data_IF_622225192218
#
_entry.id   IF_622225192218
#
_cell.length_a   1.000
_cell.length_b   1.000
_cell.length_c   1.000
_cell.angle_alpha   90.00
_cell.angle_beta   90.00
_cell.angle_gamma   90.00
#
_symmetry.space_group_name_H-M   'P 1'
#
loop_
_entity.id
_entity.type
_entity.pdbx_description
1 polymer ?
#
# COMPACT_ATOMS: atom_id res chain seq x y z
N UNK A 1 19.00 2.12 -24.53
CA UNK A 1 18.40 3.38 -23.95
C UNK A 1 17.05 2.61 -23.23
N UNK A 2 16.54 3.07 -22.09
CA UNK A 2 14.93 2.90 -21.85
C UNK A 2 14.03 3.42 -22.95
N UNK A 3 13.41 2.82 -23.70
CA UNK A 3 12.68 3.30 -24.35
C UNK A 3 11.48 4.32 -23.78
N UNK A 4 11.12 5.29 -24.70
CA UNK A 4 10.24 6.21 -24.08
C UNK A 4 8.90 5.42 -23.91
N UNK A 5 8.16 6.01 -22.17
CA UNK A 5 6.70 5.81 -22.54
C UNK A 5 5.91 6.78 -23.16
N UNK A 6 4.80 5.90 -23.87
CA UNK A 6 3.62 6.69 -24.54
C UNK A 6 3.06 7.98 -23.92
N UNK A 7 2.23 8.38 -24.54
CA UNK A 7 1.05 9.40 -23.56
C UNK A 7 0.05 8.73 -22.41
N UNK A 8 -0.28 7.96 -22.94
CA UNK A 8 -1.47 6.86 -22.13
C UNK A 8 -0.56 6.67 -20.52
N UNK A 9 0.54 5.73 -21.14
CA UNK A 9 1.51 5.16 -20.08
C UNK A 9 1.96 5.93 -18.85
N UNK A 10 2.44 6.87 -19.12
CA UNK A 10 2.73 8.03 -17.98
C UNK A 10 1.40 8.92 -17.74
N UNK A 11 0.38 8.88 -18.44
CA UNK A 11 -0.90 9.46 -17.59
C UNK A 11 -1.09 8.39 -16.53
N UNK A 12 -0.94 7.02 -16.96
CA UNK A 12 -1.22 5.84 -16.47
C UNK A 12 -0.76 5.95 -14.60
N UNK A 13 0.76 6.19 -15.16
CA UNK A 13 1.79 6.18 -13.63
C UNK A 13 1.52 7.32 -13.17
N UNK A 14 0.96 8.15 -13.44
CA UNK A 14 1.24 9.75 -12.67
C UNK A 14 -0.80 9.69 -12.05
N UNK A 15 -0.97 9.35 -12.73
CA UNK A 15 -3.24 8.75 -11.93
C UNK A 15 -2.99 7.83 -10.88
N UNK A 16 -1.97 6.89 -10.90
CA UNK A 16 -1.79 5.59 -10.10
C UNK A 16 -0.91 6.11 -9.18
N UNK A 17 0.24 7.04 -9.09
CA UNK A 17 0.42 7.22 -7.97
C UNK A 17 -0.13 8.18 -6.88
N UNK A 18 -0.82 8.63 -7.59
CA UNK A 18 -1.98 9.81 -6.86
C UNK A 18 -3.43 9.00 -6.29
N UNK A 19 -3.83 8.17 -6.71
CA UNK A 19 -4.75 7.40 -6.54
C UNK A 19 -4.49 5.99 -5.66
N UNK A 20 -3.29 5.49 -6.18
CA UNK A 20 -3.52 3.97 -5.37
C UNK A 20 -4.53 3.26 -6.03
N UNK A 21 -4.84 3.27 -7.14
CA UNK A 21 -5.63 2.32 -7.35
C UNK A 21 -5.69 2.01 -9.18
N UNK A 22 -5.09 0.92 -9.61
CA UNK A 22 -4.66 0.53 -10.82
C UNK A 22 -5.68 0.31 -11.86
N UNK A 23 -6.77 0.02 -11.53
CA UNK A 23 -8.40 0.04 -12.35
C UNK A 23 -8.82 1.67 -12.64
N UNK A 24 -9.11 2.82 -11.81
CA UNK A 24 -9.21 3.87 -11.87
C UNK A 24 -7.97 4.36 -12.51
N UNK A 25 -7.06 4.58 -12.16
CA UNK A 25 -5.85 5.26 -13.68
C UNK A 25 -6.22 4.71 -14.44
N UNK A 26 -6.21 3.43 -14.91
CA UNK A 26 -6.83 2.50 -16.38
C UNK A 26 -7.65 3.88 -17.03
N UNK A 27 -9.02 3.56 -16.58
CA UNK A 27 -10.12 3.99 -16.73
C UNK A 27 -9.92 5.53 -17.78
N UNK A 28 -9.00 6.40 -16.75
CA UNK A 28 -8.70 7.23 -16.90
C UNK A 28 -7.63 7.92 -17.55
N UNK A 29 -6.84 6.80 -17.64
CA UNK A 29 -5.42 6.93 -19.05
C UNK A 29 -5.68 6.34 -20.40
N UNK A 30 -7.01 5.68 -20.31
CA UNK A 30 -7.17 4.72 -21.85
C UNK A 30 -8.74 4.85 -22.13
N UNK A 31 -9.26 5.15 -23.46
CA UNK A 31 -10.28 5.08 -23.58
C UNK A 31 -11.25 3.56 -22.97
N UNK A 32 -12.10 3.35 -22.22
CA UNK A 32 -12.18 2.26 -21.31
C UNK A 32 -13.78 1.91 -21.50
N UNK A 33 -15.18 2.81 -22.03
CA UNK A 33 -16.01 3.30 -22.32
C UNK A 33 -16.66 1.52 -22.84
N UNK A 34 -16.48 0.80 -23.43
CA UNK A 34 -16.88 -0.57 -23.91
C UNK A 34 -15.70 -1.55 -23.24
N UNK A 35 -15.49 -1.49 -22.33
CA UNK A 35 -14.88 -2.63 -21.39
C UNK A 35 -15.31 -2.55 -20.08
N UNK A 36 -15.89 -4.45 -19.93
CA UNK A 36 -16.25 -4.94 -18.84
C UNK A 36 -14.90 -4.52 -17.60
N UNK A 37 -15.35 -4.51 -16.34
CA UNK A 37 -14.61 -4.39 -14.79
C UNK A 37 -13.72 -5.00 -14.92
N UNK A 38 -13.85 -6.30 -15.17
CA UNK A 38 -13.12 -7.34 -15.14
C UNK A 38 -11.85 -7.11 -16.11
N UNK A 39 -11.66 -6.89 -17.53
CA UNK A 39 -11.27 -7.08 -18.20
C UNK A 39 -10.32 -5.17 -18.02
N UNK A 40 -10.43 -4.42 -17.34
CA UNK A 40 -9.96 -3.46 -16.65
C UNK A 40 -8.81 -3.66 -15.41
N UNK A 41 -9.35 -4.57 -15.12
CA UNK A 41 -8.88 -5.18 -13.59
C UNK A 41 -7.51 -5.91 -13.96
N UNK A 42 -8.02 -6.91 -14.95
CA UNK A 42 -6.43 -7.69 -15.14
C UNK A 42 -5.93 -7.11 -16.13
N UNK A 43 -5.94 -5.70 -17.31
CA UNK A 43 -5.24 -5.09 -18.01
C UNK A 43 -4.05 -4.19 -17.39
N UNK A 44 -4.81 -3.32 -16.15
CA UNK A 44 -4.15 -2.54 -15.33
C UNK A 44 -3.30 -3.15 -14.43
N UNK A 45 -3.96 -4.16 -14.00
CA UNK A 45 -2.45 -5.48 -13.32
C UNK A 45 -1.37 -5.95 -13.92
N UNK A 46 -1.41 -6.29 -15.29
CA UNK A 46 -0.36 -6.54 -16.28
C UNK A 46 0.17 -5.58 -16.66
N UNK A 47 -0.15 -4.06 -16.58
CA UNK A 47 0.51 -3.15 -17.02
C UNK A 47 1.17 -2.40 -16.12
N UNK A 48 0.62 -2.98 -14.27
CA UNK A 48 1.66 -2.33 -13.45
C UNK A 48 2.90 -3.91 -13.23
N UNK A 49 2.89 -4.70 -13.78
CA UNK A 49 4.14 -5.57 -14.03
C UNK A 49 5.24 -5.22 -14.80
N UNK A 50 4.70 -4.09 -15.87
CA UNK A 50 5.72 -4.48 -17.17
C UNK A 50 6.80 -3.22 -16.24
N UNK A 51 8.17 -3.46 -16.84
CA UNK A 51 9.35 -3.31 -16.24
C UNK A 51 9.65 -1.49 -16.50
N UNK A 52 9.14 -1.04 -17.07
CA UNK A 52 9.31 0.41 -17.74
C UNK A 52 8.12 0.88 -16.53
N UNK A 53 6.78 0.56 -16.67
CA UNK A 53 5.54 1.26 -15.91
C UNK A 53 6.13 1.34 -14.35
N UNK A 54 6.66 0.09 -13.84
CA UNK A 54 6.97 0.07 -12.60
C UNK A 54 7.91 0.97 -12.32
N UNK A 55 9.29 0.89 -12.94
CA UNK A 55 9.98 1.73 -12.77
C UNK A 55 10.12 2.82 -12.71
N UNK A 56 8.86 3.47 -13.56
CA UNK A 56 8.36 4.79 -13.79
C UNK A 56 7.16 5.58 -12.70
N UNK A 57 6.77 4.55 -12.01
CA UNK A 57 6.36 4.72 -11.38
C UNK A 57 7.37 4.92 -9.71
N UNK A 58 8.08 4.21 -9.50
CA UNK A 58 9.05 4.10 -8.38
C UNK A 58 10.02 5.39 -8.22
N UNK A 59 10.10 6.32 -9.73
CA UNK A 59 10.53 7.49 -9.91
C UNK A 59 9.29 8.21 -9.13
N UNK A 60 8.11 7.84 -9.76
CA UNK A 60 7.66 9.24 -9.50
C UNK A 60 7.38 9.46 -7.82
N UNK A 61 7.13 7.71 -7.02
CA UNK A 61 7.15 8.00 -5.52
C UNK A 61 8.04 8.41 -4.98
N UNK A 62 9.44 8.52 -5.36
CA UNK A 62 10.90 8.58 -5.25
C UNK A 62 10.71 10.37 -5.04
N UNK A 63 10.05 10.60 -5.91
CA UNK A 63 9.50 12.12 -6.15
C UNK A 63 9.37 12.72 -4.76
N UNK A 64 8.23 12.21 -5.34
CA UNK A 64 7.39 12.52 -4.15
C UNK A 64 7.81 12.35 -2.71
N UNK A 65 8.28 10.87 -2.05
CA UNK A 65 9.29 11.37 -0.60
C UNK A 65 9.82 11.94 -0.83
N UNK A 66 10.72 12.20 -1.38
CA UNK A 66 11.80 13.49 -1.45
C UNK A 66 11.23 14.88 -1.35
N UNK A 67 9.94 14.94 -1.76
CA UNK A 67 9.40 16.59 -1.92
C UNK A 67 8.43 16.22 -0.19
N UNK A 68 8.12 15.05 0.15
CA UNK A 68 7.52 15.03 1.98
C UNK A 68 8.69 14.96 2.82
N UNK A 69 8.34 15.77 3.90
CA UNK A 69 8.89 15.46 4.91
C UNK A 69 8.75 13.80 6.23
N UNK A 70 8.37 13.12 5.12
CA UNK A 70 7.51 11.60 5.25
C UNK A 70 8.84 11.00 5.24
N UNK A 71 9.75 10.65 6.32
CA UNK A 71 10.50 9.14 6.35
C UNK A 71 10.04 8.22 7.13
N UNK A 72 10.72 6.83 6.95
CA UNK A 72 10.23 5.32 7.01
C UNK A 72 10.69 5.70 8.69
N UNK A 73 11.38 6.48 9.45
CA UNK A 73 11.61 6.50 10.54
C UNK A 73 10.90 7.34 11.24
N UNK A 74 9.78 8.34 10.64
CA UNK A 74 8.97 9.28 10.99
C UNK A 74 7.65 8.52 11.05
N UNK A 75 7.26 7.96 10.13
CA UNK A 75 6.33 6.87 10.44
C UNK A 75 6.25 5.82 11.53
N UNK A 76 7.31 5.89 11.93
CA UNK A 76 7.59 4.23 12.38
C UNK A 76 7.55 5.17 14.24
N UNK A 77 7.95 6.54 14.35
CA UNK A 77 7.69 7.36 15.65
C UNK A 77 6.92 7.55 15.84
N UNK A 78 5.37 8.05 14.76
CA UNK A 78 3.82 7.83 15.52
C UNK A 78 3.53 6.14 15.14
N UNK A 79 3.84 5.73 14.63
CA UNK A 79 3.44 4.28 15.23
C UNK A 79 3.77 3.87 16.50
N UNK A 80 4.80 4.30 16.78
CA UNK A 80 5.49 3.85 18.12
C UNK A 80 4.82 4.05 19.46
N UNK A 81 4.47 5.83 18.87
CA UNK A 81 3.21 6.31 19.68
C UNK A 81 2.67 5.54 20.39
N UNK A 82 1.50 5.32 19.18
CA UNK A 82 0.39 4.26 19.94
C UNK A 82 0.56 3.14 20.14
N UNK A 83 1.51 2.67 19.91
CA UNK A 83 1.86 0.94 20.42
C UNK A 83 2.08 1.15 21.91
N UNK A 84 3.14 2.42 22.39
CA UNK A 84 3.61 2.45 23.44
C UNK A 84 2.21 2.97 24.51
N UNK A 85 1.41 3.55 24.05
CA UNK A 85 0.12 4.29 24.42
C UNK A 85 -0.73 3.84 25.57
N UNK A 86 -1.05 4.34 26.60
CA UNK A 86 -2.08 3.55 27.68
C UNK A 86 -2.68 4.58 28.31
N UNK A 87 -3.83 4.19 28.77
CA UNK A 87 -5.12 5.12 29.09
C UNK A 87 -4.77 5.14 30.28
N UNK A 88 -4.10 4.57 31.19
CA UNK A 88 -3.79 5.38 32.39
C UNK A 88 -2.55 6.63 32.43
N UNK A 89 -2.31 6.94 31.37
CA UNK A 89 -1.07 8.05 31.12
C UNK A 89 -2.08 9.40 31.04
N UNK A 90 -3.12 9.61 30.52
CA UNK A 90 -4.40 9.99 31.03
C UNK A 90 -4.86 10.29 31.50
N UNK A 91 -5.16 9.78 33.08
CA UNK A 91 -5.85 9.97 33.74
C UNK A 91 -4.92 10.26 35.01
N UNK A 92 -5.59 10.68 36.07
CA UNK A 92 -5.05 11.55 37.25
C UNK A 92 -6.15 10.77 38.60
N UNK A 93 -5.44 9.99 39.36
CA UNK A 93 -6.08 9.54 40.49
C UNK A 93 -6.02 10.69 41.54
N UNK A 94 -6.91 11.35 42.01
CA UNK A 94 -7.02 11.87 43.50
C UNK A 94 -7.99 11.84 44.25
N UNK A 95 -7.84 12.00 45.49
CA UNK A 95 -9.24 11.19 47.06
C UNK A 95 -10.40 10.28 45.82
N UNK A 96 -9.32 8.94 45.84
CA UNK A 96 -10.80 8.21 44.94
C UNK A 96 -11.51 8.71 44.01
N UNK A 97 -11.02 9.27 42.87
CA UNK A 97 -11.81 9.54 41.50
C UNK A 97 -10.50 9.86 40.88
N UNK A 98 -11.16 9.04 39.74
CA UNK A 98 -10.86 9.21 38.26
C UNK A 98 -10.89 10.60 37.23
N UNK A 99 -10.18 11.49 36.94
CA UNK A 99 -9.98 12.52 36.18
C UNK A 99 -9.25 12.23 35.28
N UNK A 100 -9.91 12.89 33.92
CA UNK A 100 -8.59 13.13 32.85
C UNK A 100 -7.96 14.42 33.22
N UNK A 101 -6.22 14.11 32.91
CA UNK A 101 -5.61 15.03 32.98
C UNK A 101 -5.61 16.68 31.86
N UNK A 102 -5.06 17.28 32.88
CA UNK A 102 -5.28 18.86 31.48
C UNK A 102 -4.68 18.18 30.63
N UNK A 103 -5.34 18.13 29.09
CA UNK A 103 -4.49 18.20 27.84
C UNK A 103 -3.35 18.62 27.90
N UNK A 104 -3.22 20.38 28.32
CA UNK A 104 -1.91 21.28 28.57
C UNK A 104 -0.94 20.08 29.06
N UNK A 105 -1.14 19.45 29.68
CA UNK A 105 0.05 18.13 30.43
C UNK A 105 0.42 17.09 29.81
N UNK A 106 -0.01 16.61 29.12
CA UNK A 106 0.22 15.37 27.67
C UNK A 106 1.30 16.15 26.81
N UNK A 107 1.90 15.14 27.28
CA UNK A 107 3.30 14.94 26.11
C UNK A 107 2.63 15.27 24.60
N UNK A 108 4.02 15.20 23.72
CA UNK A 108 3.38 15.18 21.97
C UNK A 108 2.93 13.65 21.44
N UNK A 109 3.97 12.37 22.29
CA UNK A 109 3.61 11.38 21.95
C UNK A 109 2.38 10.86 22.86
N UNK A 110 1.86 11.18 23.72
CA UNK A 110 0.39 11.06 24.10
C UNK A 110 -0.78 11.64 23.45
N UNK A 111 -0.36 13.11 22.89
CA UNK A 111 -1.24 13.78 22.05
C UNK A 111 -1.42 12.91 20.33
N UNK A 112 -0.43 12.65 20.13
CA UNK A 112 -0.30 11.37 18.71
C UNK A 112 -0.99 10.25 18.94
N UNK A 113 -1.01 9.49 19.75
CA UNK A 113 -1.91 8.31 20.26
C UNK A 113 -3.61 8.44 20.29
N UNK A 114 -3.82 10.15 20.20
CA UNK A 114 -5.35 10.00 20.47
C UNK A 114 -6.00 10.03 19.29
N UNK A 115 -6.78 9.05 18.86
CA UNK A 115 -7.98 9.19 17.76
C UNK A 115 -8.86 9.87 17.65
N UNK A 116 -9.52 10.44 18.99
CA UNK A 116 -10.75 11.36 19.13
C UNK A 116 -11.15 11.71 20.63
N UNK A 117 -11.47 12.65 20.41
CA UNK A 117 -11.59 13.68 22.07
C UNK A 117 -13.19 14.15 21.58
N UNK A 118 -14.40 13.93 22.24
CA UNK A 118 -15.90 14.08 22.92
C UNK A 118 -16.34 14.71 23.38
N UNK A 119 -17.05 15.68 23.81
CA UNK A 119 -17.93 15.82 24.33
C UNK A 119 -19.33 14.87 24.48
N UNK A 120 -19.25 14.20 25.74
CA UNK A 120 -20.68 13.47 25.99
C UNK A 120 -21.73 14.51 27.08
N UNK A 121 -22.94 13.81 27.20
CA UNK A 121 -24.04 14.57 28.03
C UNK A 121 -23.02 14.50 29.51
N UNK A 122 -22.06 13.79 29.85
CA UNK A 122 -21.98 13.41 31.02
C UNK A 122 -20.12 13.38 31.38
N UNK A 123 -19.90 14.37 30.39
CA UNK A 123 -18.00 14.50 30.75
C UNK A 123 -17.60 14.65 29.16
N UNK A 124 -15.88 14.03 29.28
CA UNK A 124 -15.30 14.03 27.79
C UNK A 124 -15.10 12.41 27.70
N UNK A 125 -15.40 11.93 26.18
CA UNK A 125 -14.64 10.39 26.07
C UNK A 125 -13.58 10.59 25.35
N UNK A 126 -12.48 10.19 25.31
CA UNK A 126 -11.19 10.36 25.09
C UNK A 126 -11.11 8.71 24.21
N UNK A 127 -10.63 8.48 22.93
CA UNK A 127 -10.55 7.57 22.11
C UNK A 127 -8.53 7.52 21.76
N UNK A 128 -8.00 6.03 22.28
CA UNK A 128 -6.51 5.47 21.76
C UNK A 128 -6.96 5.68 20.46
N UNK A 129 -5.74 5.43 19.30
CA UNK A 129 -6.18 4.77 18.29
C UNK A 129 -5.60 3.31 18.82
N UNK A 130 -6.13 2.13 17.67
CA UNK A 130 -6.07 0.66 17.94
C UNK A 130 -4.93 0.25 17.77
N UNK A 131 -3.71 -0.59 19.09
CA UNK A 131 -2.44 -1.51 18.79
C UNK A 131 -3.07 -1.80 17.96
N UNK A 132 -4.08 -3.36 17.65
CA UNK A 132 -3.55 -4.01 16.67
C UNK A 132 -3.05 -3.75 15.35
N UNK A 133 -4.06 -2.23 14.82
CA UNK A 133 -3.67 -2.34 13.70
C UNK A 133 -2.10 -1.63 13.01
N UNK A 134 -1.42 -1.12 14.63
CA UNK A 134 -0.85 -0.36 14.70
C UNK A 134 0.16 -1.77 14.69
N UNK A 135 0.29 -2.53 15.18
CA UNK A 135 0.97 -3.62 15.47
C UNK A 135 1.55 -4.65 13.99
N UNK A 136 0.16 -4.74 13.05
CA UNK A 136 0.34 -5.21 11.69
C UNK A 136 1.28 -4.42 11.25
N UNK A 137 0.85 -3.25 11.08
CA UNK A 137 1.47 -1.61 10.31
C UNK A 137 3.33 -1.98 10.66
N UNK A 138 3.68 -1.98 11.89
CA UNK A 138 4.68 -2.48 12.43
C UNK A 138 5.75 -3.40 11.93
N UNK A 139 4.54 -4.82 11.94
CA UNK A 139 5.29 -6.26 11.68
C UNK A 139 5.25 -5.72 10.03
N UNK A 140 4.47 -5.27 9.23
CA UNK A 140 4.80 -4.96 7.33
C UNK A 140 6.28 -4.25 7.78
N UNK A 141 6.25 -3.36 7.98
CA UNK A 141 7.33 -2.51 7.97
C UNK A 141 8.97 -2.96 7.68
N UNK A 142 8.81 -3.07 9.30
CA UNK A 142 9.98 -4.16 9.98
C UNK A 142 10.36 -5.70 9.14
N UNK A 143 9.37 -6.36 8.41
CA UNK A 143 9.80 -7.47 7.54
C UNK A 143 9.70 -8.42 8.91
N UNK A 144 8.93 -8.23 9.79
CA UNK A 144 8.59 -9.34 11.23
C UNK A 144 7.89 -10.37 10.31
N UNK A 145 7.14 -10.25 9.52
CA UNK A 145 5.57 -10.87 9.01
C UNK A 145 6.37 -11.82 8.00
N UNK A 146 6.20 -13.43 7.70
CA UNK A 146 6.72 -14.01 7.06
C UNK A 146 6.08 -13.80 5.59
N UNK A 147 6.92 -13.84 4.46
CA UNK A 147 6.49 -13.77 2.84
C UNK A 147 5.25 -14.29 2.36
N UNK A 148 4.06 -13.53 2.33
CA UNK A 148 3.14 -14.08 1.59
C UNK A 148 3.31 -14.91 0.05
N UNK A 149 3.07 -15.98 -0.09
CA UNK A 149 3.26 -16.83 -1.02
C UNK A 149 2.13 -16.35 -1.98
N UNK A 150 2.89 -15.56 -3.12
CA UNK A 150 2.03 -15.68 -4.35
C UNK A 150 1.59 -16.60 -5.24
N UNK A 151 0.78 -17.73 -5.32
CA UNK A 151 0.91 -18.57 -6.07
C UNK A 151 0.04 -17.74 -7.09
N UNK A 152 1.61 -17.93 -8.01
CA UNK A 152 1.28 -17.57 -9.52
C UNK A 152 0.17 -18.48 -10.28
N UNK A 153 -1.10 -19.16 -10.55
CA UNK A 153 -1.64 -19.97 -11.13
C UNK A 153 -1.55 -19.31 -12.66
N UNK A 154 -0.57 -19.37 -13.27
CA UNK A 154 -0.34 -19.66 -14.56
C UNK A 154 -1.03 -21.03 -15.09
N UNK A 155 -1.66 -20.69 -15.64
CA UNK A 155 -2.23 -22.04 -16.75
C UNK A 155 -0.74 -22.21 -17.89
N UNK A 156 0.07 -23.11 -17.71
CA UNK A 156 0.95 -22.78 -18.71
C UNK A 156 -0.18 -23.91 -20.09
N UNK A 157 -0.72 -23.23 -20.13
CA UNK A 157 -1.56 -23.73 -22.36
C UNK A 157 -0.91 -24.36 -22.53
N UNK A 158 -0.61 -25.47 -22.97
CA UNK A 158 -0.23 -26.76 -23.96
C UNK A 158 0.78 -26.31 -24.24
N UNK A 159 2.58 -26.46 -24.27
CA UNK A 159 2.97 -26.87 -24.96
C UNK A 159 2.92 -27.43 -26.17
N UNK A 160 2.73 -26.90 -27.47
CA UNK A 160 2.33 -27.92 -28.56
C UNK A 160 3.98 -27.73 -29.16
N UNK A 161 4.26 -29.21 -29.53
CA UNK A 161 5.19 -29.59 -29.73
C UNK A 161 5.23 -29.63 -30.92
N UNK A 162 5.63 -29.35 -31.94
CA UNK A 162 5.35 -29.51 -33.58
C UNK A 162 6.48 -30.40 -33.68
N UNK A 163 6.27 -31.22 -34.19
CA UNK A 163 6.86 -32.85 -34.47
C UNK A 163 7.19 -32.19 -35.83
N UNK A 164 8.47 -32.52 -36.17
CA UNK A 164 8.84 -32.29 -37.89
C UNK A 164 8.97 -33.28 -38.20
N UNK A 165 8.09 -33.95 -39.49
CA UNK A 165 7.75 -34.64 -40.74
C UNK A 165 9.10 -34.95 -40.45
N UNK A 166 8.94 -36.69 -40.41
CA UNK A 166 10.02 -37.28 -40.72
C UNK A 166 10.36 -37.72 -42.06
N UNK A 167 11.86 -36.55 -42.69
CA UNK A 167 11.74 -36.14 -44.26
C UNK A 167 13.10 -37.96 -44.59
N UNK A 168 12.24 -39.05 -44.58
CA UNK A 168 12.88 -40.01 -44.67
C UNK A 168 13.67 -40.29 -46.14
N UNK A 169 15.08 -39.63 -45.87
CA UNK A 169 16.09 -39.90 -46.97
C UNK A 169 17.26 -41.47 -46.78
N UNK A 170 16.60 -42.25 -46.87
CA UNK A 170 16.75 -43.78 -47.51
C UNK A 170 18.36 -43.16 -48.72
N UNK A 171 19.49 -43.42 -48.66
CA UNK A 171 20.14 -43.87 -49.22
C UNK A 171 21.35 -44.86 -49.05
N UNK A 172 21.11 -45.73 -49.12
CA UNK A 172 22.27 -46.75 -49.57
C UNK A 172 23.41 -46.05 -50.08
N UNK A 173 24.93 -46.40 -49.50
CA UNK A 173 25.96 -46.57 -50.21
C UNK A 173 27.20 -46.35 -49.26
#
# INVERSE_FOLDING_TARGET
MLEKLTVKQEKFCDLYVEMGNASEAYRQAYSCDSMKPETINERSSRLLKEYKISTRIKQLQDNLRRKSDITKERILEELSAILNSRITDYLSFKNGRIKFKNFSDLSETQVKAIESIKKGKYGIELKLHGKSWTIERICKMLGYDMPEKREISGEISQLTIFELPDNGRNKNK
#
